data_IF_312855566348
#
_entry.id   IF_312855566348
#
_cell.length_a   1.000
_cell.length_b   1.000
_cell.length_c   1.000
_cell.angle_alpha   90.00
_cell.angle_beta   90.00
_cell.angle_gamma   90.00
#
_symmetry.space_group_name_H-M   'P 1'
#
loop_
_entity.id
_entity.type
_entity.pdbx_description
1 polymer ?
#
# COMPACT_ATOMS: atom_id res chain seq x y z
N UNK A 1 22.81 11.88 -22.85
CA UNK A 1 23.57 12.28 -21.15
C UNK A 1 22.41 11.40 -20.54
N UNK A 2 22.50 10.23 -20.27
CA UNK A 2 21.45 10.35 -18.75
C UNK A 2 21.66 11.01 -17.61
N UNK A 3 20.67 11.57 -16.92
CA UNK A 3 20.78 12.35 -15.88
C UNK A 3 20.97 11.20 -15.05
N UNK A 4 22.23 11.49 -14.06
CA UNK A 4 22.44 10.17 -12.64
C UNK A 4 21.38 10.51 -12.10
N UNK A 5 20.70 9.30 -11.70
CA UNK A 5 19.09 9.14 -11.15
C UNK A 5 19.56 8.99 -9.47
N UNK A 6 20.35 9.57 -9.24
CA UNK A 6 21.02 9.66 -7.44
C UNK A 6 20.14 10.63 -6.67
N UNK A 7 19.19 10.13 -5.77
CA UNK A 7 18.53 10.82 -5.01
C UNK A 7 19.42 12.06 -4.31
N UNK A 8 19.04 13.30 -4.75
CA UNK A 8 20.08 14.78 -4.50
C UNK A 8 20.15 14.12 -2.25
N UNK A 9 21.73 14.72 -2.05
CA UNK A 9 22.09 14.93 -0.72
C UNK A 9 20.92 15.49 0.02
N UNK A 10 20.52 14.70 1.31
CA UNK A 10 19.44 15.42 2.25
C UNK A 10 17.98 15.65 1.46
N UNK A 11 17.52 15.40 0.36
CA UNK A 11 16.52 14.85 -0.10
C UNK A 11 15.56 13.86 0.22
N UNK A 12 14.44 14.11 0.98
CA UNK A 12 13.54 14.94 1.02
C UNK A 12 13.42 16.42 2.01
N UNK A 13 13.82 15.98 2.79
CA UNK A 13 14.25 16.42 4.04
C UNK A 13 14.53 18.08 4.06
N UNK A 14 15.68 18.27 2.99
CA UNK A 14 16.14 19.54 2.95
C UNK A 14 15.24 20.45 1.90
N UNK A 15 13.95 19.70 1.38
CA UNK A 15 13.04 20.34 0.45
C UNK A 15 12.00 20.38 1.90
N UNK A 16 11.53 19.72 2.64
CA UNK A 16 10.77 19.99 3.77
C UNK A 16 10.69 21.02 4.77
N UNK A 17 11.94 20.66 4.69
CA UNK A 17 13.20 22.28 6.04
C UNK A 17 13.06 23.43 5.69
N UNK A 18 12.69 23.92 4.02
CA UNK A 18 11.90 25.23 3.34
C UNK A 18 10.46 26.04 4.14
N UNK A 19 10.00 24.66 4.27
CA UNK A 19 8.59 25.16 5.01
C UNK A 19 8.47 24.51 6.71
N UNK A 20 8.87 24.99 7.61
CA UNK A 20 8.95 25.13 8.93
C UNK A 20 7.74 24.65 9.73
N UNK A 21 7.25 23.37 10.04
CA UNK A 21 5.91 23.10 10.47
C UNK A 21 5.97 23.28 12.31
N UNK A 22 5.37 23.36 13.33
CA UNK A 22 5.25 23.40 14.42
C UNK A 22 5.41 22.03 15.08
N UNK A 23 6.50 21.83 15.87
CA UNK A 23 6.58 20.29 16.22
C UNK A 23 5.30 19.65 16.93
N UNK A 24 4.63 19.97 17.85
CA UNK A 24 3.51 19.84 18.74
C UNK A 24 2.29 18.96 17.49
N UNK A 25 2.67 19.80 16.43
CA UNK A 25 1.67 19.64 15.58
C UNK A 25 1.78 19.08 14.28
N UNK A 26 3.42 18.16 13.73
CA UNK A 26 3.67 17.19 13.13
C UNK A 26 3.65 16.18 14.33
N UNK A 27 3.73 15.92 15.33
CA UNK A 27 3.42 15.13 16.12
C UNK A 27 2.22 14.69 16.49
N UNK A 28 1.50 15.67 17.05
CA UNK A 28 -0.42 15.13 16.62
C UNK A 28 -0.75 14.66 15.91
N UNK A 29 -0.18 15.23 14.27
CA UNK A 29 -1.09 14.26 13.20
C UNK A 29 -0.40 12.82 13.09
N UNK A 30 1.19 12.66 13.21
CA UNK A 30 1.49 11.14 13.04
C UNK A 30 0.32 10.25 14.09
N UNK A 31 0.32 10.90 15.58
CA UNK A 31 0.14 10.20 16.44
C UNK A 31 -1.54 9.97 15.88
N UNK A 32 -2.08 10.66 15.40
CA UNK A 32 -3.58 10.08 14.98
C UNK A 32 -3.61 9.46 13.76
N UNK A 33 -2.48 9.81 12.82
CA UNK A 33 -2.39 9.14 11.29
C UNK A 33 -2.01 7.27 12.08
N UNK A 34 -1.00 7.31 12.94
CA UNK A 34 -0.63 5.78 13.61
C UNK A 34 -1.56 5.12 14.28
N UNK A 35 -2.65 5.40 14.52
CA UNK A 35 -3.80 5.01 16.06
C UNK A 35 -5.09 4.99 15.36
N UNK A 36 -5.06 5.92 14.66
CA UNK A 36 -6.92 6.12 14.31
C UNK A 36 -7.19 5.87 12.83
N UNK A 37 -8.43 5.43 12.70
CA UNK A 37 -9.34 5.33 11.14
C UNK A 37 -9.69 6.67 11.05
N UNK A 38 -8.74 7.46 10.17
CA UNK A 38 -8.99 9.12 10.12
C UNK A 38 -9.88 9.16 9.19
N UNK A 39 -9.87 8.14 7.95
CA UNK A 39 -11.16 8.46 7.23
C UNK A 39 -12.02 7.31 7.34
N UNK A 40 -12.38 6.66 8.20
CA UNK A 40 -13.51 5.69 9.02
C UNK A 40 -13.70 4.88 7.63
N UNK A 41 -12.24 4.14 7.27
CA UNK A 41 -12.58 2.82 6.34
C UNK A 41 -12.55 1.71 6.84
N UNK A 42 -12.43 1.49 7.23
CA UNK A 42 -12.45 0.15 8.32
C UNK A 42 -14.03 -0.53 8.44
N UNK A 43 -14.94 0.01 8.84
CA UNK A 43 -16.28 -0.39 8.49
C UNK A 43 -16.70 -0.83 7.02
N UNK A 44 -15.96 0.03 5.74
CA UNK A 44 -16.02 -0.86 4.30
C UNK A 44 -14.94 -1.39 4.22
N UNK A 45 -14.40 -2.67 4.70
CA UNK A 45 -13.54 -3.34 4.50
C UNK A 45 -13.55 -4.21 5.77
N UNK A 46 -14.49 -4.89 6.29
CA UNK A 46 -14.17 -5.80 7.65
C UNK A 46 -13.71 -6.76 7.44
N UNK A 47 -12.80 -7.40 6.45
CA UNK A 47 -12.10 -8.62 6.33
C UNK A 47 -10.47 -7.44 6.49
N UNK A 48 -9.61 -8.42 8.11
CA UNK A 48 -8.86 -7.91 8.86
C UNK A 48 -7.70 -7.92 7.28
N UNK A 49 -7.74 -9.08 6.71
CA UNK A 49 -7.01 -8.58 5.49
C UNK A 49 -6.70 -7.56 4.34
N UNK A 50 -7.77 -6.90 4.60
CA UNK A 50 -7.83 -6.04 3.63
C UNK A 50 -7.33 -4.15 4.99
N UNK A 51 -6.79 -3.96 5.94
CA UNK A 51 -6.69 -3.55 6.71
C UNK A 51 -5.53 -2.14 5.89
N UNK A 52 -4.30 -3.21 5.28
CA UNK A 52 -3.61 -1.74 4.13
C UNK A 52 -3.98 -1.52 3.09
N UNK A 53 -4.98 -1.61 2.41
CA UNK A 53 -6.47 -0.95 1.48
C UNK A 53 -7.14 0.02 2.51
N UNK A 54 -7.52 -0.46 3.70
CA UNK A 54 -8.59 0.17 4.29
C UNK A 54 -7.70 1.46 3.98
N UNK A 55 -6.97 1.26 5.62
CA UNK A 55 -5.64 2.74 6.18
C UNK A 55 -4.65 3.62 4.85
N UNK A 56 -4.83 2.56 3.60
CA UNK A 56 -3.84 3.21 2.50
C UNK A 56 -3.66 5.23 2.28
N UNK A 57 -4.86 5.98 2.42
CA UNK A 57 -4.91 7.20 2.12
C UNK A 57 -4.28 7.35 3.51
N UNK A 58 -4.60 7.51 4.67
CA UNK A 58 -3.66 7.97 5.86
C UNK A 58 -2.08 7.63 5.95
N UNK A 59 -2.03 6.25 5.23
CA UNK A 59 -0.56 5.63 5.14
C UNK A 59 0.07 6.49 4.44
N UNK A 60 -0.73 6.84 2.84
CA UNK A 60 -0.12 7.86 1.73
C UNK A 60 -0.07 8.89 3.04
N UNK A 61 -0.74 10.10 3.55
CA UNK A 61 -0.47 11.05 4.06
C UNK A 61 0.87 10.83 5.29
N UNK A 62 1.07 9.82 6.06
CA UNK A 62 1.81 9.69 7.01
C UNK A 62 3.11 9.31 6.34
N UNK A 63 3.95 8.62 5.27
CA UNK A 63 4.44 8.89 4.49
C UNK A 63 5.05 9.87 4.46
N UNK A 64 4.23 10.84 3.90
CA UNK A 64 4.65 12.20 3.38
C UNK A 64 4.93 13.09 4.41
N UNK A 65 4.46 13.13 5.88
CA UNK A 65 4.23 13.82 6.98
C UNK A 65 5.53 13.43 8.11
N UNK A 66 6.21 11.96 7.39
CA UNK A 66 7.06 11.61 8.51
C UNK A 66 8.56 12.00 7.90
N UNK A 67 8.47 13.28 6.65
CA UNK A 67 9.95 14.42 6.51
C UNK A 67 9.89 15.33 6.98
N UNK A 68 9.16 15.37 7.71
CA UNK A 68 8.91 17.03 8.93
C UNK A 68 9.30 16.51 10.06
N UNK A 69 9.44 14.63 10.48
CA UNK A 69 10.12 14.09 11.45
C UNK A 69 11.10 13.55 10.78
N UNK A 70 12.21 13.73 10.46
CA UNK A 70 13.06 12.78 10.00
C UNK A 70 13.74 11.98 11.25
N UNK A 71 14.17 12.88 12.57
CA UNK A 71 14.33 11.77 14.01
C UNK A 71 13.71 10.54 14.01
N UNK A 72 12.25 10.63 13.73
CA UNK A 72 11.29 9.18 13.63
C UNK A 72 11.80 8.30 13.24
N UNK A 73 12.06 8.49 11.81
CA UNK A 73 12.56 7.49 10.55
C UNK A 73 14.00 7.45 11.43
N UNK A 74 14.64 7.57 11.18
CA UNK A 74 16.36 7.76 11.54
C UNK A 74 16.44 6.71 13.15
N UNK A 75 15.91 7.18 13.98
CA UNK A 75 16.10 6.98 15.83
C UNK A 75 14.98 6.29 16.27
N UNK A 76 13.46 6.23 16.00
CA UNK A 76 12.66 5.80 16.33
C UNK A 76 12.24 4.34 16.24
N UNK A 77 13.19 3.43 16.24
CA UNK A 77 12.64 2.36 16.40
C UNK A 77 11.57 1.20 16.56
N UNK A 78 10.91 1.83 18.14
CA UNK A 78 9.26 1.42 18.03
C UNK A 78 8.47 2.24 17.14
N UNK A 79 8.34 3.26 16.89
CA UNK A 79 7.60 4.11 16.50
C UNK A 79 7.54 3.54 14.87
N UNK A 80 8.53 3.57 14.32
CA UNK A 80 8.54 2.87 12.77
C UNK A 80 7.91 1.13 12.59
N UNK A 81 8.35 0.73 14.10
CA UNK A 81 7.85 -0.85 13.52
C UNK A 81 6.34 -0.61 13.60
N UNK A 82 5.73 -0.08 14.99
CA UNK A 82 3.93 0.26 14.67
C UNK A 82 3.59 0.68 13.64
N UNK A 83 4.21 1.78 13.01
CA UNK A 83 3.98 2.53 11.57
C UNK A 83 4.04 1.11 10.76
N UNK A 84 4.83 0.82 10.37
CA UNK A 84 5.05 -0.45 8.87
C UNK A 84 4.31 -1.86 9.46
N UNK A 85 4.52 -2.46 10.67
CA UNK A 85 3.19 -3.41 10.84
C UNK A 85 2.01 -2.92 10.43
N UNK A 86 1.38 -1.80 10.89
CA UNK A 86 0.11 -0.98 10.87
C UNK A 86 -0.20 -1.10 9.13
N UNK A 87 0.97 -0.44 8.39
CA UNK A 87 0.52 0.53 7.27
C UNK A 87 0.82 -0.36 6.00
N UNK A 88 2.36 -0.61 5.98
CA UNK A 88 2.85 -1.02 5.00
C UNK A 88 3.59 -2.36 5.24
N UNK A 89 3.36 -3.17 5.96
CA UNK A 89 4.07 -4.80 5.86
C UNK A 89 3.54 -5.67 4.80
N UNK A 90 2.45 -5.21 4.09
CA UNK A 90 1.86 -5.82 2.82
C UNK A 90 1.53 -5.30 2.16
N UNK A 91 2.11 -3.29 2.15
CA UNK A 91 1.72 -2.98 0.85
C UNK A 91 2.76 -1.97 1.07
N UNK A 92 3.53 -2.34 0.50
CA UNK A 92 5.73 -1.49 0.91
C UNK A 92 5.03 -0.28 -0.45
N UNK A 93 4.62 -0.92 -1.68
CA UNK A 93 4.58 0.17 -2.96
C UNK A 93 3.06 1.02 -2.12
N UNK A 94 3.12 2.58 -2.48
CA UNK A 94 2.05 3.28 -1.85
C UNK A 94 1.65 4.19 -3.06
N UNK A 95 0.44 5.08 -3.26
CA UNK A 95 0.46 6.41 -4.10
C UNK A 95 0.27 7.39 -3.44
N UNK A 96 0.83 8.51 -3.51
CA UNK A 96 0.81 9.14 -2.46
C UNK A 96 0.21 10.31 -2.90
N UNK A 97 -0.38 10.64 -4.11
CA UNK A 97 -1.16 11.80 -4.69
C UNK A 97 -0.26 12.22 -5.94
N UNK A 98 -1.69 12.85 -7.21
CA UNK A 98 -1.44 12.87 -8.45
C UNK A 98 -0.87 12.03 -9.33
N UNK A 99 -1.02 10.86 -9.41
CA UNK A 99 -0.29 9.24 -10.05
C UNK A 99 1.36 9.12 -9.68
N UNK A 100 1.42 9.55 -8.57
CA UNK A 100 2.90 9.39 -7.94
C UNK A 100 2.43 8.23 -6.93
N UNK A 101 3.54 7.20 -6.91
CA UNK A 101 4.29 6.12 -6.36
C UNK A 101 5.77 6.10 -5.67
N UNK A 102 5.68 5.12 -4.27
CA UNK A 102 6.88 5.16 -4.00
C UNK A 102 6.91 3.72 -3.47
N UNK A 103 8.13 3.35 -3.30
CA UNK A 103 8.78 1.68 -3.19
C UNK A 103 9.61 1.98 -1.92
N UNK A 104 8.91 1.99 -0.60
CA UNK A 104 8.99 2.46 0.77
C UNK A 104 10.33 1.70 0.82
N UNK A 105 10.83 0.54 0.50
CA UNK A 105 12.20 0.16 0.22
C UNK A 105 13.23 0.69 -0.02
N UNK A 106 13.28 0.97 -1.01
CA UNK A 106 14.00 1.97 -1.61
C UNK A 106 14.01 3.20 -1.17
N UNK A 107 12.92 4.05 -0.54
CA UNK A 107 12.66 5.17 -0.10
C UNK A 107 13.42 5.60 1.19
N UNK A 108 12.93 4.41 2.13
CA UNK A 108 13.27 4.49 3.25
C UNK A 108 14.62 4.06 3.43
N UNK A 109 15.13 3.59 2.77
CA UNK A 109 17.06 2.56 2.90
C UNK A 109 18.04 3.54 3.77
N UNK A 110 17.78 4.67 3.68
CA UNK A 110 18.82 5.73 4.58
C UNK A 110 18.78 6.23 5.80
N UNK A 111 17.45 5.41 5.91
CA UNK A 111 16.65 5.89 7.49
C UNK A 111 16.63 4.45 8.19
N UNK A 112 17.46 4.26 9.08
CA UNK A 112 17.69 3.41 9.78
C UNK A 112 16.60 2.65 10.63
N UNK A 113 16.08 3.14 11.40
CA UNK A 113 14.72 2.97 11.96
C UNK A 113 13.33 2.56 11.35
N UNK A 114 13.38 3.49 10.30
CA UNK A 114 12.40 2.90 8.97
C UNK A 114 12.75 1.56 8.36
N UNK A 115 13.98 1.48 7.69
CA UNK A 115 14.93 0.63 6.57
C UNK A 115 14.52 -1.14 8.06
N UNK A 116 15.40 -0.76 8.80
CA UNK A 116 15.21 -1.90 9.63
C UNK A 116 13.62 -2.54 10.21
N UNK A 117 12.75 -1.54 10.44
CA UNK A 117 11.41 -1.89 10.33
C UNK A 117 10.75 -2.44 8.88
N UNK A 118 11.06 -2.09 7.75
CA UNK A 118 10.27 -2.43 6.23
C UNK A 118 10.77 -3.75 6.16
N UNK A 119 12.49 -4.05 6.84
CA UNK A 119 13.34 -5.01 6.00
C UNK A 119 12.46 -6.41 7.10
N UNK A 120 12.53 -5.99 8.03
CA UNK A 120 11.48 -7.61 8.97
C UNK A 120 10.14 -7.59 8.59
N UNK A 121 8.99 -6.95 8.19
CA UNK A 121 7.60 -6.76 7.50
C UNK A 121 7.91 -7.75 6.44
N UNK A 122 8.82 -7.22 5.55
CA UNK A 122 9.11 -7.35 3.79
C UNK A 122 10.01 -7.83 3.73
N UNK A 123 10.16 -9.40 4.29
CA UNK A 123 10.71 -10.75 3.58
C UNK A 123 10.51 -10.50 2.31
N UNK A 124 11.66 -11.18 1.35
CA UNK A 124 11.88 -12.05 -0.10
C UNK A 124 10.18 -12.73 -0.26
N UNK A 125 10.33 -14.01 1.25
CA UNK A 125 9.61 -15.01 1.21
C UNK A 125 7.82 -14.29 1.27
N UNK A 126 8.17 -13.11 2.23
CA UNK A 126 6.55 -12.78 2.64
C UNK A 126 5.54 -11.97 1.20
N UNK A 127 6.85 -11.32 0.52
CA UNK A 127 6.61 -10.31 -0.40
C UNK A 127 6.36 -11.40 -1.58
N UNK A 128 7.10 -12.43 -1.33
CA UNK A 128 6.54 -14.15 -3.15
C UNK A 128 5.09 -14.25 -2.52
N UNK A 129 4.49 -14.45 -1.48
CA UNK A 129 3.22 -15.08 -1.00
C UNK A 129 2.62 -14.11 -1.24
N UNK A 130 2.38 -12.81 -1.26
CA UNK A 130 1.75 -11.60 -1.11
C UNK A 130 1.23 -11.70 -2.63
N UNK A 131 2.79 -11.97 -3.67
CA UNK A 131 2.49 -11.82 -4.90
C UNK A 131 1.53 -12.69 -5.58
N UNK A 132 1.86 -13.65 -5.03
CA UNK A 132 1.42 -15.25 -6.00
C UNK A 132 -0.31 -15.20 -5.60
N UNK A 133 -0.48 -14.80 -4.26
CA UNK A 133 -1.88 -14.71 -3.55
C UNK A 133 -2.86 -13.85 -4.52
N UNK A 134 -2.24 -12.51 -4.24
CA UNK A 134 -2.73 -11.81 -5.25
C UNK A 134 -2.78 -12.57 -6.86
N UNK A 135 -2.20 -12.96 -7.87
CA UNK A 135 -2.43 -13.54 -8.80
C UNK A 135 -2.98 -14.53 -9.17
N UNK A 136 -3.00 -15.46 -7.85
CA UNK A 136 -4.25 -16.91 -8.10
C UNK A 136 -5.46 -15.88 -7.81
N UNK A 137 -5.92 -15.12 -7.05
CA UNK A 137 -7.17 -13.86 -6.37
C UNK A 137 -7.60 -13.24 -8.22
N UNK A 138 -6.69 -12.22 -8.30
CA UNK A 138 -6.68 -12.53 -9.76
C UNK A 138 -7.88 -13.34 -11.06
N UNK A 139 -7.43 -14.55 -10.76
CA UNK A 139 -8.24 -15.64 -11.59
C UNK A 139 -9.59 -16.05 -10.87
N UNK A 140 -9.45 -15.95 -9.71
CA UNK A 140 -10.64 -16.09 -8.92
C UNK A 140 -11.79 -15.06 -9.46
N UNK A 141 -11.10 -13.80 -9.27
CA UNK A 141 -11.89 -12.69 -9.41
C UNK A 141 -12.60 -12.60 -11.08
N UNK A 142 -12.04 -12.75 -11.90
CA UNK A 142 -12.31 -13.01 -12.99
C UNK A 142 -13.48 -14.22 -13.20
N UNK A 143 -12.80 -15.44 -12.61
CA UNK A 143 -14.63 -16.57 -12.84
C UNK A 143 -15.92 -15.77 -12.11
N UNK A 144 -15.69 -15.26 -11.00
CA UNK A 144 -16.30 -14.76 -10.55
C UNK A 144 -17.16 -13.38 -11.32
N UNK A 145 -16.64 -12.88 -11.85
CA UNK A 145 -17.14 -11.43 -12.64
C UNK A 145 -17.89 -12.16 -13.97
N UNK A 146 -17.13 -13.15 -14.39
CA UNK A 146 -17.91 -13.62 -15.37
C UNK A 146 -19.14 -14.65 -15.18
N UNK A 147 -19.16 -14.85 -14.04
CA UNK A 147 -20.28 -15.26 -13.65
C UNK A 147 -21.33 -14.28 -13.67
N UNK A 148 -21.16 -13.54 -12.42
CA UNK A 148 -22.19 -12.05 -12.51
C UNK A 148 -22.49 -11.86 -13.48
N UNK A 149 -21.65 -11.27 -14.32
CA UNK A 149 -21.56 -10.45 -15.21
C UNK A 149 -21.68 -10.82 -17.02
N UNK A 150 -22.22 -11.95 -16.82
CA UNK A 150 -23.24 -13.08 -17.92
C UNK A 150 -24.80 -12.46 -17.67
N UNK A 151 -25.09 -12.57 -19.03
CA UNK A 151 -26.72 -11.73 -19.27
C UNK A 151 -27.66 -12.22 -18.34
N UNK A 152 -28.31 -11.33 -18.09
CA UNK A 152 -29.33 -11.24 -17.35
C UNK A 152 -29.15 -12.60 -16.13
N UNK A 153 -28.07 -12.44 -15.83
CA UNK A 153 -27.80 -12.50 -13.88
C UNK A 153 -27.84 -11.70 -12.90
N UNK A 154 -27.14 -10.55 -13.27
CA UNK A 154 -27.60 -9.54 -11.99
C UNK A 154 -29.33 -8.79 -11.73
N UNK A 155 -30.13 -10.05 -11.98
CA UNK A 155 -31.29 -9.19 -11.99
C UNK A 155 -31.38 -8.73 -10.34
N UNK A 156 -32.96 -7.59 -10.12
CA UNK A 156 -32.88 -7.04 -8.77
C UNK A 156 -33.19 -8.04 -7.37
N UNK A 157 -33.90 -8.92 -7.95
CA UNK A 157 -33.75 -9.86 -6.93
C UNK A 157 -32.44 -11.25 -6.52
N UNK A 158 -31.86 -11.12 -7.58
CA UNK A 158 -30.53 -12.06 -7.17
C UNK A 158 -29.53 -10.87 -6.60
N UNK A 159 -29.73 -9.43 -7.02
CA UNK A 159 -28.67 -8.67 -5.98
C UNK A 159 -29.23 -8.68 -4.65
N UNK A 160 -30.86 -8.61 -4.29
CA UNK A 160 -31.54 -8.51 -2.89
C UNK A 160 -30.81 -9.68 -2.29
N UNK A 161 -31.02 -10.62 -2.74
CA UNK A 161 -30.46 -12.40 -2.71
C UNK A 161 -28.99 -12.61 -2.15
N UNK A 162 -28.09 -11.91 -2.67
CA UNK A 162 -26.77 -11.93 -2.16
C UNK A 162 -26.17 -10.84 -2.38
N UNK A 163 -26.62 -9.83 -1.56
CA UNK A 163 -26.13 -8.46 -1.66
C UNK A 163 -24.50 -8.41 -1.19
N UNK A 164 -24.54 -9.51 0.23
CA UNK A 164 -23.09 -9.75 0.83
C UNK A 164 -21.96 -9.98 0.07
N UNK A 165 -22.37 -11.24 -0.94
CA UNK A 165 -21.21 -11.62 -1.49
C UNK A 165 -20.82 -11.11 -2.69
N UNK A 166 -21.62 -10.55 -3.59
CA UNK A 166 -20.95 -8.90 -4.64
C UNK A 166 -20.56 -8.25 -3.69
N UNK A 167 -20.73 -7.43 -2.62
CA UNK A 167 -20.39 -6.50 -1.92
C UNK A 167 -18.89 -7.13 -1.79
N UNK A 168 -18.28 -8.13 -0.86
CA UNK A 168 -17.30 -8.86 -0.77
C UNK A 168 -16.74 -8.90 -2.09
N UNK A 169 -17.27 -9.81 -3.02
CA UNK A 169 -16.36 -9.71 -4.23
C UNK A 169 -16.02 -8.35 -4.53
N UNK A 170 -16.65 -7.31 -4.66
CA UNK A 170 -16.00 -5.92 -5.12
C UNK A 170 -15.18 -5.76 -4.20
N UNK A 171 -15.02 -5.70 -3.00
CA UNK A 171 -13.77 -5.18 -2.18
C UNK A 171 -12.93 -5.82 -2.32
N UNK A 172 -12.92 -7.36 -2.61
CA UNK A 172 -11.49 -8.22 -3.15
C UNK A 172 -11.39 -8.18 -3.98
N UNK A 173 -12.00 -7.03 -5.50
CA UNK A 173 -11.63 -6.66 -6.74
C UNK A 173 -10.47 -5.09 -5.99
N UNK A 174 -11.04 -4.54 -5.22
CA UNK A 174 -10.31 -3.50 -5.13
C UNK A 174 -9.37 -3.48 -4.48
N UNK A 175 -9.07 -4.44 -3.35
CA UNK A 175 -7.76 -4.57 -2.68
C UNK A 175 -6.56 -5.26 -3.81
N UNK A 176 -7.26 -6.32 -4.50
CA UNK A 176 -6.41 -7.30 -5.27
C UNK A 176 -6.16 -6.53 -6.15
N UNK A 177 -7.04 -5.39 -7.10
CA UNK A 177 -6.42 -3.99 -8.40
C UNK A 177 -5.39 -3.28 -7.32
N UNK A 178 -5.68 -3.09 -6.69
CA UNK A 178 -4.88 -1.88 -6.16
C UNK A 178 -3.39 -2.43 -5.89
N UNK A 179 -3.40 -3.22 -5.07
CA UNK A 179 -1.77 -4.58 -4.93
C UNK A 179 -0.89 -4.39 -6.02
N UNK A 180 -1.94 -5.10 -7.45
CA UNK A 180 -1.07 -5.59 -8.16
C UNK A 180 -0.79 -4.54 -9.11
N UNK A 181 -1.74 -3.27 -8.97
CA UNK A 181 -1.05 -2.07 -10.05
C UNK A 181 0.34 -1.14 -9.25
N UNK A 182 0.48 -1.27 -8.07
CA UNK A 182 0.97 -0.92 -7.09
C UNK A 182 2.57 -1.36 -6.94
N UNK A 183 2.83 -2.97 -6.98
CA UNK A 183 3.57 -3.61 -6.79
C UNK A 183 4.33 -4.27 -8.30
N UNK A 184 3.78 -4.03 -9.17
CA UNK A 184 4.04 -4.09 -10.34
C UNK A 184 5.11 -2.95 -10.84
N UNK A 185 5.60 -1.38 -10.17
CA UNK A 185 6.05 -0.61 -9.93
C UNK A 185 7.46 -1.13 -8.74
N UNK A 186 7.27 -2.04 -8.39
CA UNK A 186 8.65 -2.28 -7.53
C UNK A 186 9.78 -2.31 -8.24
N UNK A 187 10.75 -1.75 -7.78
CA UNK A 187 12.07 -1.65 -7.68
C UNK A 187 13.38 -2.21 -7.05
N UNK A 188 12.89 -2.21 -6.24
CA UNK A 188 13.81 -3.01 -5.11
C UNK A 188 14.22 -4.13 -5.03
N UNK A 189 15.85 -4.45 -5.01
CA UNK A 189 16.53 -5.88 -5.22
C UNK A 189 16.21 -6.68 -4.35
N UNK A 190 15.89 -6.64 -2.91
CA UNK A 190 15.32 -7.59 -1.92
C UNK A 190 13.51 -8.37 -2.67
N UNK A 191 13.55 -7.76 -3.38
CA UNK A 191 11.97 -8.31 -3.98
C UNK A 191 11.35 -8.35 -5.13
N UNK A 192 12.39 -7.52 -5.77
CA UNK A 192 12.06 -7.22 -7.47
C UNK A 192 11.97 -8.66 -8.51
N UNK A 193 12.50 -9.48 -7.85
CA UNK A 193 12.77 -11.10 -8.25
C UNK A 193 10.82 -10.95 -8.14
N UNK A 194 10.46 -10.93 -7.28
CA UNK A 194 8.80 -11.39 -7.21
C UNK A 194 7.68 -10.73 -8.50
N UNK A 195 8.33 -10.31 -9.45
CA UNK A 195 7.60 -9.53 -10.48
C UNK A 195 7.47 -10.73 -11.16
N UNK A 196 8.39 -11.77 -11.33
CA UNK A 196 8.24 -12.76 -12.54
C UNK A 196 7.16 -13.94 -11.66
N UNK A 197 6.03 -13.48 -10.62
CA UNK A 197 5.17 -14.12 -10.35
C UNK A 197 3.76 -13.60 -10.51
N UNK A 198 4.06 -11.96 -10.99
CA UNK A 198 3.07 -10.93 -11.16
C UNK A 198 1.71 -11.50 -12.22
N UNK A 199 0.34 -11.25 -12.00
CA UNK A 199 -0.29 -11.66 -13.12
C UNK A 199 0.28 -10.21 -14.55
N UNK A 200 0.31 -11.06 -16.09
CA UNK A 200 0.92 -9.98 -16.82
C UNK A 200 -0.43 -8.58 -16.87
N UNK A 201 0.07 -7.75 -17.53
CA UNK A 201 -0.73 -6.58 -17.22
C UNK A 201 -1.42 -6.61 -18.23
N UNK A 202 -2.26 -7.44 -19.49
CA UNK A 202 -3.08 -7.85 -20.03
C UNK A 202 -4.22 -8.68 -19.35
N UNK A 203 -3.51 -9.36 -18.09
CA UNK A 203 -4.31 -9.97 -17.06
C UNK A 203 -4.69 -9.28 -16.12
N UNK A 204 -4.04 -8.29 -16.00
CA UNK A 204 -4.49 -6.92 -15.05
C UNK A 204 -5.71 -5.95 -15.70
N UNK A 205 -6.03 -5.78 -16.85
CA UNK A 205 -6.49 -4.85 -17.43
C UNK A 205 -7.84 -5.63 -17.76
N UNK A 206 -8.06 -6.80 -17.71
CA UNK A 206 -8.94 -7.24 -18.21
C UNK A 206 -9.99 -7.65 -16.94
N UNK A 207 -9.47 -7.12 -15.94
CA UNK A 207 -10.38 -7.38 -14.44
C UNK A 207 -11.64 -6.49 -14.23
#
# INVERSE_FOLDING_TARGET
SAPSTSRPNEYPESYFARFEMPEWLISMIIGRLRTDDVYNQAPHYPNPDHRSTALASQGALLYVILYWAPKILRLGKSAMREIVDRHYGDNWVIAYGAGLTADLLTEWEPYEAASTALRNAVTAQSARDLVQRASTSVDELKTSFKRYLSEGALTEEFVLSNEKLLMNTVRDANVVARFVLLHNTMTHKSVSSCLSYMPSRDKIVDL
#
